data_IF_644553354458
#
_entry.id   IF_644553354458
#
_cell.length_a   1.000
_cell.length_b   1.000
_cell.length_c   1.000
_cell.angle_alpha   90.00
_cell.angle_beta   90.00
_cell.angle_gamma   90.00
#
_symmetry.space_group_name_H-M   'P 1'
#
loop_
_entity.id
_entity.type
_entity.pdbx_description
1 polymer ?
#
# COMPACT_ATOMS: atom_id res chain seq x y z
N UNK A 1 -9.60 50.84 1.10
CA UNK A 1 -9.96 50.78 2.34
C UNK A 1 -8.64 50.69 2.93
N UNK A 2 -8.30 50.67 4.42
CA UNK A 2 -6.95 50.42 4.92
C UNK A 2 -7.77 49.36 6.28
N UNK A 3 -7.08 47.92 6.58
CA UNK A 3 -7.09 47.20 7.24
C UNK A 3 -6.11 47.65 8.50
N UNK A 4 -6.97 46.88 9.82
CA UNK A 4 -6.25 46.98 10.89
C UNK A 4 -4.38 46.21 10.74
N UNK A 5 -4.41 45.58 10.04
CA UNK A 5 -2.97 44.88 9.77
C UNK A 5 -1.71 46.00 8.77
N UNK A 6 -3.00 46.96 8.18
CA UNK A 6 -2.12 47.70 7.66
C UNK A 6 -2.40 47.84 5.88
N UNK A 7 -2.57 47.03 5.52
CA UNK A 7 -2.92 46.72 3.81
C UNK A 7 -3.88 47.70 3.55
N UNK A 8 -3.74 47.75 2.27
CA UNK A 8 -4.31 48.93 1.34
C UNK A 8 -5.13 48.27 0.69
N UNK A 9 -6.37 48.09 0.03
CA UNK A 9 -7.23 47.38 -0.75
C UNK A 9 -8.06 47.77 -1.45
N UNK A 10 -8.45 47.61 -2.69
CA UNK A 10 -9.56 48.44 -3.39
C UNK A 10 -10.85 47.77 -2.70
N UNK A 11 -12.11 47.94 -2.80
CA UNK A 11 -13.61 47.45 -2.08
C UNK A 11 -14.68 47.63 -3.07
N UNK A 12 -14.81 46.98 -4.01
CA UNK A 12 -16.26 47.65 -5.18
C UNK A 12 -17.30 47.06 -3.31
N UNK A 13 -18.50 47.80 -3.77
CA UNK A 13 -19.21 48.30 -2.87
C UNK A 13 -20.54 48.67 -3.65
N UNK A 14 -21.80 47.45 -3.66
CA UNK A 14 -23.32 48.46 -4.29
C UNK A 14 -24.16 48.20 -3.12
N UNK A 15 -24.90 49.49 -2.86
CA UNK A 15 -26.31 49.73 -2.00
C UNK A 15 -27.61 50.03 -2.74
N UNK A 16 -28.43 49.36 -2.17
CA UNK A 16 -29.62 49.65 -2.51
C UNK A 16 -30.34 50.32 -1.60
N UNK A 17 -30.59 51.64 -2.06
CA UNK A 17 -31.57 52.33 -1.64
C UNK A 17 -32.76 52.69 -2.06
N UNK A 18 -33.59 53.16 -1.10
CA UNK A 18 -35.49 53.41 -1.46
C UNK A 18 -35.69 54.91 -0.73
N UNK A 19 -36.25 55.58 -1.43
CA UNK A 19 -36.50 57.31 -0.83
C UNK A 19 -38.14 56.75 -1.47
N UNK A 20 -38.88 57.18 -0.03
CA UNK A 20 -40.26 57.03 -0.19
C UNK A 20 -41.19 58.68 -0.73
N UNK A 21 -42.10 58.50 -1.12
CA UNK A 21 -42.45 59.66 -2.14
C UNK A 21 -42.71 60.54 -0.82
N UNK A 22 -43.01 59.91 0.52
CA UNK A 22 -43.76 60.97 1.74
C UNK A 22 -42.34 61.76 2.02
N UNK A 23 -40.93 61.52 1.79
CA UNK A 23 -39.59 61.88 2.58
C UNK A 23 -39.50 62.70 0.91
N UNK A 24 -39.26 62.54 -0.20
CA UNK A 24 -38.77 62.92 -1.32
C UNK A 24 -38.76 64.37 -1.26
N UNK A 25 -39.63 65.27 -0.65
CA UNK A 25 -39.73 66.59 -0.73
C UNK A 25 -38.75 66.89 0.32
N UNK A 26 -38.19 66.58 1.11
CA UNK A 26 -37.13 66.99 2.14
C UNK A 26 -35.65 66.52 1.92
N UNK A 27 -35.53 65.73 0.81
CA UNK A 27 -34.32 65.62 0.27
C UNK A 27 -34.23 66.61 -0.57
N UNK A 28 -34.91 67.11 -1.85
CA UNK A 28 -34.87 67.96 -2.78
C UNK A 28 -34.84 69.26 -2.18
N UNK A 29 -35.14 69.49 -1.03
CA UNK A 29 -35.09 70.87 -0.14
C UNK A 29 -33.41 70.69 0.58
N UNK A 30 -33.22 69.99 0.83
CA UNK A 30 -31.93 69.40 1.00
C UNK A 30 -30.98 69.94 0.04
N UNK A 31 -31.11 69.40 -0.46
CA UNK A 31 -29.86 69.07 -1.74
C UNK A 31 -30.26 69.55 -3.10
N UNK A 32 -31.34 70.60 -3.20
CA UNK A 32 -31.76 71.69 -4.52
C UNK A 32 -32.42 70.22 -5.63
N UNK A 33 -31.55 69.62 -6.74
CA UNK A 33 -32.05 68.87 -7.23
C UNK A 33 -31.16 67.41 -7.15
N UNK A 34 -31.46 66.61 -6.44
CA UNK A 34 -30.94 65.42 -6.00
C UNK A 34 -30.85 64.62 -7.28
N UNK A 35 -31.19 64.79 -8.46
CA UNK A 35 -31.43 64.14 -10.30
C UNK A 35 -30.64 64.16 -10.79
N UNK A 36 -29.66 65.98 -10.59
CA UNK A 36 -28.61 66.19 -11.63
C UNK A 36 -27.36 65.46 -11.36
N UNK A 37 -27.04 64.81 -12.39
CA UNK A 37 -26.07 64.65 -12.72
C UNK A 37 -24.47 65.37 -12.56
N UNK A 38 -23.92 65.20 -11.79
CA UNK A 38 -22.68 65.93 -11.59
C UNK A 38 -21.13 65.11 -12.54
N UNK A 39 -21.06 65.84 -13.21
CA UNK A 39 -19.84 65.28 -13.85
C UNK A 39 -18.09 65.74 -13.05
N UNK A 40 -18.16 64.90 -11.90
CA UNK A 40 -16.52 65.13 -10.88
C UNK A 40 -15.67 64.79 -12.03
N UNK A 41 -14.80 65.85 -11.74
CA UNK A 41 -13.43 65.72 -12.60
C UNK A 41 -12.60 64.49 -12.34
N UNK A 42 -12.84 64.50 -11.16
CA UNK A 42 -11.57 62.99 -10.34
C UNK A 42 -12.18 62.03 -10.75
N UNK A 43 -13.72 61.53 -11.07
CA UNK A 43 -14.68 59.93 -11.07
C UNK A 43 -14.74 60.05 -12.43
N UNK A 44 -14.30 59.17 -12.90
CA UNK A 44 -14.83 59.20 -14.49
C UNK A 44 -16.41 58.06 -14.73
N UNK A 45 -17.51 58.10 -14.15
CA UNK A 45 -18.57 58.11 -13.60
C UNK A 45 -19.76 59.40 -13.38
N UNK A 46 -20.76 59.60 -14.29
CA UNK A 46 -21.60 60.42 -13.97
C UNK A 46 -22.88 59.89 -12.61
N UNK A 47 -22.55 60.77 -11.40
CA UNK A 47 -23.25 60.92 -10.24
C UNK A 47 -24.17 61.36 -10.13
N UNK A 48 -25.11 61.09 -9.71
CA UNK A 48 -26.16 62.06 -9.04
C UNK A 48 -25.57 62.82 -7.93
N UNK A 49 -26.21 64.07 -7.48
CA UNK A 49 -26.04 64.74 -6.62
C UNK A 49 -26.35 63.89 -5.38
N UNK A 50 -27.36 63.31 -5.17
CA UNK A 50 -27.33 62.49 -4.25
C UNK A 50 -26.80 61.75 -3.75
N UNK A 51 -26.35 60.86 -4.41
CA UNK A 51 -25.08 59.53 -4.74
C UNK A 51 -23.86 60.72 -4.22
N UNK A 52 -22.97 61.58 -4.74
CA UNK A 52 -21.97 62.17 -4.37
C UNK A 52 -21.76 62.76 -3.15
N UNK A 53 -22.86 63.53 -2.87
CA UNK A 53 -22.76 64.83 -1.52
C UNK A 53 -23.13 63.81 -0.04
N UNK A 54 -23.77 62.70 -0.30
CA UNK A 54 -24.58 61.87 0.72
C UNK A 54 -24.29 60.38 0.98
N UNK A 55 -24.36 59.75 -0.17
CA UNK A 55 -24.32 58.42 -0.05
C UNK A 55 -22.84 58.12 -0.08
N UNK A 56 -22.31 58.39 -0.92
CA UNK A 56 -20.66 58.04 -1.40
C UNK A 56 -19.77 58.26 -0.03
N UNK A 57 -19.72 59.63 0.39
CA UNK A 57 -19.17 59.97 1.52
C UNK A 57 -19.38 58.90 2.77
N UNK A 58 -20.56 58.94 2.98
CA UNK A 58 -21.56 57.86 4.28
C UNK A 58 -20.45 56.19 4.20
N UNK A 59 -20.74 55.73 3.20
CA UNK A 59 -20.51 54.51 2.70
C UNK A 59 -18.73 54.51 2.95
N UNK A 60 -18.33 55.38 2.09
CA UNK A 60 -17.02 55.39 2.55
C UNK A 60 -16.56 55.39 3.89
N UNK A 61 -16.65 56.63 4.55
CA UNK A 61 -16.87 56.67 6.09
C UNK A 61 -16.87 55.11 7.06
N UNK A 62 -18.08 54.72 6.63
CA UNK A 62 -18.56 53.47 7.31
C UNK A 62 -17.61 52.07 6.66
N UNK A 63 -17.27 51.92 5.66
CA UNK A 63 -15.77 50.95 4.90
C UNK A 63 -15.03 51.04 5.74
N UNK A 64 -14.55 52.57 5.90
CA UNK A 64 -13.36 52.77 6.39
C UNK A 64 -12.92 52.21 7.44
N UNK A 65 -14.37 52.70 8.46
CA UNK A 65 -13.90 52.03 10.36
C UNK A 65 -14.29 50.62 10.26
N UNK A 66 -15.14 49.76 9.53
CA UNK A 66 -15.24 48.30 9.31
C UNK A 66 -13.85 47.63 9.04
N UNK A 67 -13.57 48.40 8.13
CA UNK A 67 -11.74 47.47 7.65
C UNK A 67 -11.03 47.95 8.25
N UNK A 68 -10.84 49.36 9.40
CA UNK A 68 -10.03 49.43 10.16
C UNK A 68 -10.57 48.58 11.98
N UNK A 69 -11.22 47.98 11.81
CA UNK A 69 -11.34 46.89 13.03
C UNK A 69 -10.97 45.70 12.53
N UNK A 70 -11.64 45.18 11.27
CA UNK A 70 -11.05 43.57 10.87
C UNK A 70 -9.86 43.42 10.17
N UNK A 71 -9.25 42.00 10.50
CA UNK A 71 -8.32 41.81 9.15
C UNK A 71 -8.16 41.40 7.98
N UNK A 72 -7.16 41.95 7.01
CA UNK A 72 -7.85 42.07 5.77
C UNK A 72 -8.29 41.03 5.07
N UNK A 73 -7.89 39.57 5.94
CA UNK A 73 -7.83 38.00 5.30
C UNK A 73 -9.39 37.82 5.72
N UNK A 74 -9.50 38.18 6.91
CA UNK A 74 -11.19 38.36 8.04
C UNK A 74 -12.23 39.05 7.11
N UNK A 75 -11.57 39.97 6.59
CA UNK A 75 -12.83 40.59 6.02
C UNK A 75 -13.12 40.08 4.52
N UNK A 76 -12.35 39.39 4.15
CA UNK A 76 -12.54 38.23 2.84
C UNK A 76 -13.36 37.07 3.07
N UNK A 77 -12.71 35.99 4.54
CA UNK A 77 -13.36 35.16 5.12
C UNK A 77 -15.42 35.50 5.03
N UNK A 78 -15.17 36.03 6.20
CA UNK A 78 -16.12 36.52 6.79
C UNK A 78 -16.75 37.83 6.15
N UNK A 79 -17.27 37.74 4.84
CA UNK A 79 -17.72 38.54 3.88
C UNK A 79 -18.92 38.80 4.32
N UNK A 80 -20.08 37.73 5.02
CA UNK A 80 -21.62 38.08 5.42
C UNK A 80 -21.50 38.56 6.77
N UNK A 81 -20.27 38.67 7.75
CA UNK A 81 -20.84 39.70 9.07
C UNK A 81 -20.11 40.57 8.64
N UNK A 82 -19.38 41.13 7.85
CA UNK A 82 -19.31 42.63 7.26
C UNK A 82 -20.14 43.30 6.65
N UNK A 83 -21.05 42.49 5.74
CA UNK A 83 -22.39 43.12 4.97
C UNK A 83 -23.37 42.93 5.61
N UNK A 84 -23.65 42.40 6.94
CA UNK A 84 -24.50 42.81 7.86
C UNK A 84 -24.22 43.62 8.78
N UNK A 85 -22.87 43.95 9.26
CA UNK A 85 -22.66 45.35 10.11
C UNK A 85 -22.41 46.55 9.07
N UNK A 86 -21.81 46.44 8.12
CA UNK A 86 -21.71 46.87 7.63
C UNK A 86 -23.37 48.17 6.90
N UNK A 87 -24.18 46.66 6.68
CA UNK A 87 -25.78 47.24 6.62
C UNK A 87 -26.09 47.95 8.01
N UNK A 88 -26.15 47.56 8.98
CA UNK A 88 -26.65 48.56 9.81
C UNK A 88 -25.97 49.85 10.44
N UNK A 89 -25.06 49.80 9.95
CA UNK A 89 -23.98 51.16 10.03
C UNK A 89 -24.53 51.85 9.00
N UNK A 90 -25.17 51.67 7.83
CA UNK A 90 -25.14 52.61 6.64
C UNK A 90 -26.73 52.59 7.22
N UNK A 91 -27.68 51.87 7.41
CA UNK A 91 -29.24 51.91 7.87
C UNK A 91 -29.01 53.38 8.86
N UNK A 92 -27.94 52.92 9.94
CA UNK A 92 -28.44 54.18 10.90
C UNK A 92 -28.26 55.47 10.58
N UNK A 93 -26.57 56.27 9.79
CA UNK A 93 -26.34 57.01 9.26
C UNK A 93 -27.55 57.85 8.11
N UNK A 94 -28.07 56.95 7.40
CA UNK A 94 -29.21 57.49 6.44
C UNK A 94 -30.57 57.39 6.75
N UNK A 95 -30.62 56.91 7.55
CA UNK A 95 -31.85 57.39 8.35
C UNK A 95 -32.12 58.64 9.06
N UNK A 96 -30.53 59.41 8.94
CA UNK A 96 -30.77 60.83 9.47
C UNK A 96 -31.17 62.06 7.68
N UNK A 97 -31.24 61.04 6.89
CA UNK A 97 -31.50 62.21 6.13
C UNK A 97 -32.71 60.94 5.66
N UNK A 98 -33.81 60.53 5.85
CA UNK A 98 -34.99 59.53 5.43
C UNK A 98 -35.15 59.15 4.46
N UNK A 99 -33.56 58.56 4.44
CA UNK A 99 -33.07 57.31 3.19
C UNK A 99 -33.14 56.11 3.83
N UNK A 100 -34.24 55.27 2.91
CA UNK A 100 -34.26 53.60 3.52
C UNK A 100 -33.13 52.66 2.94
N UNK A 101 -32.29 51.46 3.72
CA UNK A 101 -31.31 50.92 2.96
C UNK A 101 -31.73 49.50 2.98
N UNK A 102 -32.09 48.54 2.01
CA UNK A 102 -32.43 47.31 1.93
C UNK A 102 -31.33 46.51 1.95
N UNK A 103 -30.16 47.12 1.86
CA UNK A 103 -28.59 46.13 2.11
C UNK A 103 -27.43 47.07 1.26
N UNK A 104 -26.64 46.61 1.72
CA UNK A 104 -25.10 46.79 1.69
C UNK A 104 -24.23 45.44 1.11
N UNK A 105 -23.92 45.70 -0.42
CA UNK A 105 -23.00 44.41 -1.01
C UNK A 105 -21.97 44.61 -1.06
N UNK A 106 -21.09 43.54 -0.36
CA UNK A 106 -19.33 43.78 -0.82
C UNK A 106 -19.17 43.68 -1.93
N UNK A 107 -19.00 43.56 -3.09
CA UNK A 107 -18.52 43.13 -4.92
C UNK A 107 -17.35 41.91 -4.80
N UNK A 108 -16.51 42.15 -5.95
CA UNK A 108 -14.64 41.45 -5.49
C UNK A 108 -14.01 42.33 -4.61
N UNK A 109 -13.10 41.59 -4.32
CA UNK A 109 -12.18 42.55 -3.18
C UNK A 109 -10.48 41.63 -3.87
N UNK A 110 -10.22 43.10 -4.70
CA UNK A 110 -8.84 42.73 -5.29
C UNK A 110 -7.59 42.51 -4.34
N UNK A 111 -7.85 41.57 -3.45
CA UNK A 111 -6.47 41.48 -2.59
C UNK A 111 -5.11 41.08 -2.90
N UNK A 112 -5.11 40.52 -4.14
CA UNK A 112 -4.00 40.14 -5.04
C UNK A 112 -3.35 41.09 -5.94
N UNK A 113 -4.29 42.09 -6.10
CA UNK A 113 -3.27 43.14 -6.62
C UNK A 113 -1.97 43.86 -5.91
N UNK A 114 -1.94 43.30 -4.69
CA UNK A 114 -1.18 43.97 -3.38
C UNK A 114 0.02 43.38 -3.09
N UNK A 115 1.05 43.29 -3.35
CA UNK A 115 2.08 42.99 -3.32
C UNK A 115 2.24 41.99 -1.83
N UNK A 116 1.21 43.10 -0.88
CA UNK A 116 1.52 42.86 0.33
C UNK A 116 0.37 41.49 0.99
N UNK A 117 -0.68 41.78 -0.20
CA UNK A 117 -1.64 40.48 0.39
C UNK A 117 -1.09 39.36 -0.62
N UNK A 118 -0.17 39.16 -1.34
CA UNK A 118 0.39 37.98 -2.01
C UNK A 118 0.79 37.23 -0.47
N UNK A 119 2.33 38.13 -0.44
CA UNK A 119 2.82 37.47 0.96
C UNK A 119 1.76 37.16 1.99
N UNK A 120 0.41 37.68 2.91
CA UNK A 120 -0.06 37.38 3.73
C UNK A 120 -0.65 35.49 3.49
N UNK A 121 -1.17 35.47 2.24
CA UNK A 121 -1.81 34.62 1.15
C UNK A 121 -0.91 33.63 0.86
N UNK A 122 0.34 33.33 1.16
CA UNK A 122 1.86 32.61 0.89
C UNK A 122 2.10 32.17 2.22
N UNK A 123 2.35 33.19 3.25
CA UNK A 123 2.62 32.38 4.40
C UNK A 123 1.74 32.02 5.68
N UNK A 124 0.09 32.60 4.99
CA UNK A 124 -0.93 31.09 5.67
C UNK A 124 -1.00 29.90 4.49
N UNK A 125 -0.81 29.80 3.51
CA UNK A 125 -0.19 28.80 2.65
C UNK A 125 0.71 27.95 2.99
N UNK A 126 1.60 28.57 3.55
CA UNK A 126 2.66 27.73 4.15
C UNK A 126 2.44 27.22 5.10
N UNK A 127 1.68 27.85 6.17
CA UNK A 127 1.12 27.17 7.77
C UNK A 127 0.54 26.53 7.26
N UNK A 128 -0.52 26.37 6.23
CA UNK A 128 -1.64 25.19 6.46
C UNK A 128 -0.50 23.97 5.65
N UNK A 129 0.11 24.21 4.27
CA UNK A 129 1.16 23.18 4.18
C UNK A 129 1.97 22.20 5.47
N UNK A 130 2.20 23.27 6.85
CA UNK A 130 3.46 22.84 7.23
C UNK A 130 2.34 21.61 7.76
N UNK A 131 1.22 22.29 8.71
CA UNK A 131 0.09 21.41 9.06
C UNK A 131 0.01 20.30 8.35
N UNK A 132 -0.52 20.25 7.14
CA UNK A 132 -0.96 19.23 6.41
C UNK A 132 0.30 18.12 6.62
N UNK A 133 1.38 18.74 6.19
CA UNK A 133 2.95 17.64 6.27
C UNK A 133 3.29 17.12 7.72
N UNK A 134 2.68 18.00 9.01
CA UNK A 134 2.83 17.07 10.18
C UNK A 134 1.95 16.38 10.03
N UNK A 135 0.82 16.31 9.69
CA UNK A 135 -0.46 15.18 9.57
C UNK A 135 0.10 14.09 8.89
N UNK A 136 0.18 14.42 7.49
CA UNK A 136 0.95 13.52 6.68
C UNK A 136 1.75 12.72 6.85
N UNK A 137 3.25 12.70 8.09
CA UNK A 137 4.06 12.21 8.99
C UNK A 137 3.67 11.61 9.64
N UNK A 138 2.74 11.98 10.76
CA UNK A 138 1.98 11.36 11.14
C UNK A 138 1.63 10.32 11.34
N UNK A 139 0.62 10.24 10.08
CA UNK A 139 0.09 9.08 9.63
C UNK A 139 1.15 7.92 8.74
N UNK A 140 1.77 7.98 8.17
CA UNK A 140 2.91 7.28 7.34
C UNK A 140 3.88 6.72 8.63
N UNK A 141 4.13 7.87 10.18
CA UNK A 141 4.85 6.88 11.18
C UNK A 141 3.94 5.75 11.41
N UNK A 142 2.45 6.34 11.56
CA UNK A 142 1.37 4.80 12.00
C UNK A 142 1.13 3.70 11.07
N UNK A 143 1.26 3.90 9.93
CA UNK A 143 1.42 2.65 8.88
C UNK A 143 2.37 2.25 8.95
N UNK A 144 4.40 2.73 8.83
CA UNK A 144 5.06 2.48 8.96
C UNK A 144 5.34 0.99 10.39
N UNK A 145 4.77 1.50 11.81
CA UNK A 145 4.22 1.10 12.94
C UNK A 145 3.11 -0.46 12.86
N UNK A 146 2.24 -0.28 11.92
CA UNK A 146 1.27 -0.95 11.37
C UNK A 146 2.57 -2.37 10.97
N UNK A 147 2.89 -1.67 9.89
CA UNK A 147 3.74 -2.69 8.58
C UNK A 147 4.63 -3.35 9.75
N UNK A 148 5.50 -2.48 10.73
CA UNK A 148 6.71 -3.56 11.06
C UNK A 148 5.95 -4.52 12.47
N UNK A 149 4.75 -3.99 13.22
CA UNK A 149 3.86 -5.22 13.86
C UNK A 149 3.50 -6.35 12.77
N UNK A 150 3.14 -5.89 11.92
CA UNK A 150 2.34 -7.02 10.46
C UNK A 150 3.84 -7.85 10.51
N UNK A 151 4.73 -7.50 10.05
CA UNK A 151 6.13 -8.20 9.32
C UNK A 151 6.61 -8.96 10.84
N UNK A 152 6.54 -8.49 12.00
CA UNK A 152 7.13 -8.96 13.07
C UNK A 152 6.07 -10.29 13.24
N UNK A 153 4.92 -10.02 13.65
CA UNK A 153 3.75 -11.32 13.70
C UNK A 153 3.88 -12.63 12.25
N UNK A 154 4.48 -11.67 11.34
CA UNK A 154 4.46 -12.74 10.34
C UNK A 154 5.81 -13.86 10.26
N UNK A 155 6.73 -12.82 11.18
CA UNK A 155 7.82 -13.62 11.01
C UNK A 155 8.21 -14.62 12.05
N UNK A 156 7.11 -13.91 13.29
CA UNK A 156 6.58 -15.40 14.43
C UNK A 156 5.71 -16.40 14.22
N UNK A 157 4.91 -16.55 13.21
CA UNK A 157 4.10 -17.13 12.66
C UNK A 157 5.28 -18.00 11.63
N UNK A 158 5.63 -17.58 11.12
CA UNK A 158 6.41 -18.54 9.93
C UNK A 158 7.61 -19.52 11.10
N UNK A 159 8.20 -18.57 12.06
CA UNK A 159 9.41 -20.03 12.99
C UNK A 159 8.61 -20.14 13.99
N UNK A 160 7.57 -20.06 14.32
CA UNK A 160 6.82 -21.06 14.91
C UNK A 160 6.26 -22.38 13.98
N UNK A 161 5.86 -22.12 13.02
CA UNK A 161 5.84 -23.14 11.58
C UNK A 161 7.14 -24.05 11.58
N UNK A 162 8.07 -23.49 11.38
CA UNK A 162 9.15 -24.40 11.74
C UNK A 162 9.80 -25.32 12.64
N UNK A 163 9.50 -24.56 13.83
CA UNK A 163 9.61 -25.54 15.13
C UNK A 163 8.69 -26.47 14.78
N UNK A 164 7.45 -26.21 14.75
CA UNK A 164 6.57 -27.33 14.40
C UNK A 164 6.26 -28.52 13.80
N UNK A 165 7.06 -28.17 12.45
CA UNK A 165 7.49 -28.50 12.21
C UNK A 165 9.14 -29.57 12.66
N UNK A 166 9.85 -29.16 12.67
CA UNK A 166 11.05 -29.83 13.51
C UNK A 166 10.47 -30.77 14.52
N UNK A 167 9.48 -30.32 15.31
CA UNK A 167 9.30 -31.09 16.21
C UNK A 167 8.02 -32.64 15.63
N UNK A 168 7.70 -32.33 14.80
CA UNK A 168 6.83 -33.29 14.70
C UNK A 168 7.71 -34.36 13.44
N UNK A 169 8.66 -33.42 12.89
CA UNK A 169 9.34 -34.47 12.09
C UNK A 169 10.32 -35.51 12.87
N UNK A 170 10.68 -34.98 14.14
CA UNK A 170 11.47 -35.77 15.42
C UNK A 170 10.44 -36.82 15.68
N UNK A 171 8.94 -36.41 16.03
CA UNK A 171 8.50 -37.30 16.62
C UNK A 171 8.10 -38.98 15.48
N UNK A 172 7.95 -38.06 14.09
CA UNK A 172 7.65 -39.06 12.95
C UNK A 172 9.01 -39.69 13.07
N UNK A 173 10.06 -39.38 12.87
CA UNK A 173 11.23 -40.37 13.25
C UNK A 173 11.71 -40.86 14.37
N UNK A 174 10.90 -40.94 15.51
CA UNK A 174 10.95 -41.89 16.92
C UNK A 174 9.89 -42.62 16.76
N UNK A 175 8.87 -42.27 16.27
CA UNK A 175 7.40 -43.00 15.69
C UNK A 175 8.11 -44.40 14.82
N UNK A 176 8.71 -43.83 13.67
CA UNK A 176 9.57 -44.58 12.71
C UNK A 176 10.99 -45.88 13.52
N UNK A 177 11.16 -45.13 14.20
CA UNK A 177 12.33 -46.23 15.08
C UNK A 177 11.66 -47.13 16.30
N UNK A 178 10.70 -46.83 16.48
CA UNK A 178 10.01 -47.60 17.67
C UNK A 178 9.15 -48.58 16.52
N UNK A 179 8.62 -48.10 15.56
CA UNK A 179 7.94 -49.58 14.63
C UNK A 179 8.84 -50.34 13.95
N UNK A 180 10.11 -49.97 13.88
CA UNK A 180 11.15 -50.87 13.70
C UNK A 180 11.78 -51.67 14.73
N UNK A 181 11.96 -51.11 15.78
CA UNK A 181 12.34 -52.17 16.91
C UNK A 181 11.46 -53.21 16.81
N UNK A 182 9.97 -52.76 16.94
CA UNK A 182 8.82 -53.64 17.56
C UNK A 182 8.40 -54.45 16.08
N UNK A 183 9.02 -54.26 14.53
CA UNK A 183 9.21 -55.10 13.68
C UNK A 183 10.31 -55.87 13.98
N UNK A 184 11.57 -55.71 14.28
CA UNK A 184 12.76 -56.53 14.59
C UNK A 184 12.83 -57.67 15.46
N UNK A 185 11.68 -57.21 16.66
CA UNK A 185 11.08 -58.08 18.13
C UNK A 185 10.15 -59.05 17.42
N UNK A 186 9.17 -58.68 16.46
CA UNK A 186 8.31 -59.55 15.65
C UNK A 186 9.31 -60.62 15.03
N UNK A 187 9.91 -60.35 14.07
CA UNK A 187 10.83 -61.13 13.52
C UNK A 187 11.50 -62.23 14.19
N UNK A 188 12.55 -61.60 15.37
CA UNK A 188 12.75 -62.30 16.30
C UNK A 188 11.89 -63.57 16.77
N UNK A 189 10.55 -62.91 17.19
CA UNK A 189 9.81 -64.03 17.58
C UNK A 189 9.56 -64.80 16.96
N UNK A 190 9.17 -64.72 15.70
CA UNK A 190 8.57 -65.48 14.61
C UNK A 190 9.92 -66.32 14.24
N UNK A 191 10.95 -66.49 14.24
CA UNK A 191 12.32 -66.94 13.98
C UNK A 191 12.52 -67.33 15.44
N UNK A 192 11.95 -67.57 16.44
CA UNK A 192 12.33 -68.64 17.64
C UNK A 192 10.95 -69.38 17.41
N UNK A 193 10.07 -69.24 17.02
CA UNK A 193 9.08 -69.87 17.06
C UNK A 193 8.52 -70.75 16.01
N UNK A 194 9.14 -70.30 14.87
CA UNK A 194 9.38 -71.34 13.59
C UNK A 194 10.78 -72.16 14.21
N UNK A 195 11.64 -71.69 14.36
CA UNK A 195 12.88 -72.81 15.07
C UNK A 195 12.48 -73.81 15.86
N UNK A 196 11.78 -73.57 16.89
CA UNK A 196 11.09 -74.16 18.18
C UNK A 196 10.31 -75.19 17.43
N UNK A 197 9.52 -74.99 16.32
CA UNK A 197 8.62 -75.57 15.75
C UNK A 197 9.42 -76.62 15.03
N UNK A 198 10.29 -76.37 14.12
CA UNK A 198 11.22 -77.01 13.23
C UNK A 198 12.13 -77.90 14.03
N UNK A 199 12.81 -77.52 15.69
CA UNK A 199 13.33 -78.59 16.18
C UNK A 199 12.60 -79.32 16.82
N UNK A 200 11.10 -79.29 17.15
CA UNK A 200 10.08 -80.47 17.46
C UNK A 200 9.61 -81.20 16.95
N UNK A 201 9.40 -80.59 15.33
CA UNK A 201 9.58 -81.61 14.01
C UNK A 201 10.45 -82.69 14.09
N UNK A 202 12.16 -81.84 13.97
CA UNK A 202 12.84 -82.86 13.72
C UNK A 202 12.98 -83.89 15.31
N UNK A 203 12.61 -83.76 16.08
CA UNK A 203 12.76 -84.50 16.94
C UNK A 203 11.77 -85.44 16.81
N UNK A 204 10.74 -85.57 16.36
CA UNK A 204 9.60 -86.83 16.08
C UNK A 204 10.16 -87.39 14.81
N UNK A 205 10.53 -86.84 13.67
CA UNK A 205 11.24 -86.93 12.70
C UNK A 205 12.99 -88.43 13.46
N UNK A 206 13.46 -87.82 14.34
CA UNK A 206 14.54 -88.57 14.48
C UNK A 206 13.76 -89.56 15.82
N UNK A 207 12.67 -89.84 15.98
CA UNK A 207 12.48 -90.91 16.86
C UNK A 207 11.46 -92.24 15.97
N UNK A 208 10.79 -91.75 14.80
CA UNK A 208 10.54 -92.37 13.99
C UNK A 208 11.62 -92.85 12.94
N UNK A 209 12.48 -92.19 12.22
CA UNK A 209 13.00 -92.64 11.82
C UNK A 209 14.65 -93.73 11.59
N UNK A 210 15.13 -93.17 13.31
CA UNK A 210 16.58 -93.40 13.83
C UNK A 210 17.87 -92.44 13.14
N UNK A 211 18.65 -92.12 14.00
CA UNK A 211 19.48 -91.01 13.59
C UNK A 211 20.21 -91.19 12.09
N UNK A 212 20.74 -92.25 11.56
CA UNK A 212 20.99 -92.48 10.08
C UNK A 212 19.82 -92.17 8.97
N UNK A 213 19.06 -91.78 8.91
CA UNK A 213 17.67 -91.83 7.94
C UNK A 213 17.72 -90.04 7.87
N UNK A 214 17.61 -89.30 8.71
CA UNK A 214 17.61 -88.02 8.72
C UNK A 214 18.74 -87.16 8.37
N UNK A 215 20.28 -88.10 8.00
CA UNK A 215 20.82 -87.38 7.74
C UNK A 215 21.19 -87.46 6.35
N UNK A 216 20.73 -88.54 6.06
CA UNK A 216 20.91 -88.79 4.17
C UNK A 216 19.52 -87.93 3.54
N UNK A 217 18.34 -87.31 4.26
CA UNK A 217 17.43 -86.78 3.84
C UNK A 217 17.70 -85.27 3.79
N UNK A 218 18.77 -84.78 4.49
CA UNK A 218 19.03 -83.54 4.60
C UNK A 218 20.03 -83.13 3.75
N UNK A 219 21.03 -84.27 3.52
CA UNK A 219 22.27 -84.28 2.81
C UNK A 219 21.45 -84.28 0.81
N UNK A 220 20.23 -84.66 0.69
CA UNK A 220 19.78 -84.81 -0.64
C UNK A 220 19.15 -83.41 -1.07
N UNK A 221 18.49 -82.62 0.58
CA UNK A 221 17.81 -81.35 0.45
C UNK A 221 18.96 -80.14 -0.13
N UNK A 222 20.22 -80.61 0.64
CA UNK A 222 21.43 -79.67 0.55
C UNK A 222 21.22 -79.33 -1.24
N UNK A 223 21.60 -80.32 -1.69
CA UNK A 223 22.24 -80.60 -3.08
C UNK A 223 21.28 -80.06 -4.04
N UNK A 224 19.77 -80.11 -3.61
CA UNK A 224 18.94 -79.23 -4.93
C UNK A 224 18.69 -78.06 -4.64
N UNK A 225 19.35 -76.92 -3.59
CA UNK A 225 18.83 -75.78 -3.29
C UNK A 225 20.20 -75.00 -4.45
N UNK A 226 21.58 -75.40 -4.27
CA UNK A 226 22.59 -74.88 -5.01
C UNK A 226 22.51 -75.10 -6.39
N UNK A 227 21.89 -74.05 -7.31
CA UNK A 227 22.36 -74.13 -8.40
C UNK A 227 23.69 -73.36 -8.82
N UNK A 228 24.98 -74.39 -9.74
CA UNK A 228 25.86 -73.85 -10.53
C UNK A 228 25.73 -74.28 -11.46
N UNK A 229 25.65 -73.37 -12.66
CA UNK A 229 25.25 -73.55 -14.03
C UNK A 229 26.48 -72.95 -15.58
N UNK A 230 27.48 -73.22 -15.91
CA UNK A 230 28.66 -72.83 -16.51
C UNK A 230 28.61 -73.45 -17.91
N UNK A 231 28.05 -72.32 -18.88
CA UNK A 231 28.46 -72.67 -20.46
C UNK A 231 28.30 -71.62 -21.16
N UNK A 232 29.31 -71.25 -21.81
CA UNK A 232 29.48 -69.60 -22.79
C UNK A 232 29.28 -70.38 -23.88
N UNK A 233 28.43 -69.92 -25.20
CA UNK A 233 28.36 -70.61 -26.53
C UNK A 233 29.03 -69.16 -27.36
N UNK A 234 30.05 -69.72 -28.44
CA UNK A 234 29.78 -68.55 -29.29
C UNK A 234 29.50 -69.06 -31.11
N UNK A 235 29.16 -68.86 -31.47
CA UNK A 235 29.09 -69.32 -33.16
C UNK A 235 29.30 -68.49 -34.18
N UNK A 236 30.46 -68.15 -34.93
CA UNK A 236 31.40 -67.86 -35.45
C UNK A 236 30.66 -68.75 -37.12
N UNK A 237 30.10 -67.87 -37.87
CA UNK A 237 29.97 -68.54 -39.22
C UNK A 237 30.55 -67.15 -40.29
N UNK A 238 31.30 -68.24 -41.51
CA UNK A 238 32.23 -67.48 -41.94
C UNK A 238 32.82 -65.89 -42.08
N UNK A 239 34.44 -65.93 -41.61
CA UNK A 239 34.87 -64.66 -41.62
C UNK A 239 36.08 -65.23 -41.02
N UNK A 240 37.55 -64.94 -41.49
CA UNK A 240 38.93 -65.11 -41.31
C UNK A 240 39.22 -64.81 -39.93
N UNK A 241 39.84 -65.33 -39.16
CA UNK A 241 40.06 -65.52 -37.88
C UNK A 241 40.82 -64.15 -37.28
N UNK A 242 41.47 -63.45 -37.99
CA UNK A 242 42.29 -61.89 -37.93
C UNK A 242 40.67 -61.14 -37.71
N UNK A 243 39.64 -61.30 -38.34
CA UNK A 243 38.54 -60.24 -38.04
C UNK A 243 37.56 -60.56 -36.78
N UNK A 244 38.12 -61.48 -36.16
CA UNK A 244 37.13 -61.83 -34.96
C UNK A 244 38.02 -61.09 -33.78
N UNK A 245 39.16 -61.16 -33.98
CA UNK A 245 40.50 -60.65 -32.86
C UNK A 245 40.30 -58.87 -33.62
N UNK A 246 39.72 -58.53 -34.65
CA UNK A 246 39.81 -57.22 -34.66
C UNK A 246 38.27 -56.24 -34.11
N UNK A 247 37.32 -57.46 -34.38
CA UNK A 247 36.00 -56.92 -33.64
C UNK A 247 35.85 -56.96 -32.24
N UNK A 248 36.69 -57.78 -31.81
CA UNK A 248 36.58 -57.32 -30.06
C UNK A 248 37.36 -56.36 -29.62
N UNK A 249 38.88 -56.30 -30.32
CA UNK A 249 39.43 -54.80 -30.40
C UNK A 249 38.69 -53.36 -30.49
N UNK A 250 38.24 -53.44 -31.71
CA UNK A 250 37.48 -52.41 -31.98
C UNK A 250 35.99 -52.11 -31.19
N UNK A 251 35.77 -52.72 -31.07
CA UNK A 251 34.58 -52.91 -30.08
C UNK A 251 34.90 -52.42 -28.38
N UNK A 252 35.63 -52.60 -27.46
CA UNK A 252 36.59 -52.34 -26.54
C UNK A 252 37.47 -50.89 -26.67
N UNK A 253 37.98 -50.58 -27.93
CA UNK A 253 38.43 -49.26 -28.49
C UNK A 253 37.14 -48.39 -28.47
N UNK A 254 35.99 -48.40 -29.33
CA UNK A 254 34.32 -47.70 -29.69
C UNK A 254 33.68 -47.37 -28.20
N UNK A 255 33.96 -48.72 -27.25
CA UNK A 255 33.22 -48.30 -26.18
C UNK A 255 34.17 -47.15 -25.13
N UNK A 256 35.16 -46.94 -25.06
CA UNK A 256 36.11 -46.68 -24.17
C UNK A 256 36.29 -45.39 -25.03
N UNK A 257 36.11 -45.45 -26.03
CA UNK A 257 35.28 -43.48 -26.50
C UNK A 257 34.19 -42.79 -26.70
N UNK A 258 33.40 -43.61 -26.46
CA UNK A 258 32.16 -42.73 -25.79
C UNK A 258 31.77 -42.62 -24.83
N UNK A 259 32.77 -42.93 -23.70
CA UNK A 259 32.57 -42.10 -22.50
C UNK A 259 33.31 -40.88 -22.19
N UNK A 260 33.78 -40.27 -23.15
CA UNK A 260 34.61 -38.94 -22.90
C UNK A 260 33.97 -38.05 -23.59
N UNK A 261 32.83 -37.45 -23.87
CA UNK A 261 32.63 -36.68 -24.32
C UNK A 261 31.12 -35.91 -24.01
N UNK A 262 31.10 -35.41 -22.99
CA UNK A 262 29.85 -34.72 -22.18
C UNK A 262 30.01 -33.92 -21.19
N UNK A 263 30.91 -33.03 -21.51
CA UNK A 263 31.20 -31.62 -20.70
C UNK A 263 30.24 -30.94 -20.85
N UNK A 264 30.34 -30.00 -19.93
CA UNK A 264 28.89 -28.86 -19.43
C UNK A 264 28.74 -27.96 -20.30
N UNK A 265 27.26 -27.33 -20.00
CA UNK A 265 27.14 -25.92 -20.76
C UNK A 265 27.52 -24.60 -20.32
N UNK A 266 27.65 -24.04 -21.08
CA UNK A 266 28.08 -22.31 -20.53
C UNK A 266 27.15 -21.04 -20.15
N UNK A 267 27.59 -20.38 -19.49
CA UNK A 267 26.74 -19.32 -18.77
C UNK A 267 25.73 -18.39 -20.05
N UNK A 268 24.66 -17.34 -19.55
CA UNK A 268 23.65 -16.84 -19.55
C UNK A 268 24.33 -15.46 -20.79
N UNK A 269 23.64 -14.95 -21.63
CA UNK A 269 23.98 -13.52 -22.75
C UNK A 269 23.01 -12.25 -21.89
N UNK A 270 24.16 -11.07 -21.57
CA UNK A 270 23.28 -9.86 -21.06
C UNK A 270 22.64 -9.31 -22.36
N UNK A 271 21.81 -8.56 -22.18
CA UNK A 271 21.06 -7.60 -23.30
C UNK A 271 21.18 -6.47 -22.81
N UNK A 272 21.51 -5.33 -23.84
CA UNK A 272 20.97 -3.69 -23.41
C UNK A 272 19.89 -3.41 -23.17
#
# INVERSE_FOLDING_TARGET
VRSKDGFTFPVDVRVSVNISAADAPYLVALLGSPDQVITDEHEKANFTVLESKVILPAVRAIFRNVAQEQSALDFVNNRTQVEATATSHVRKELEKFKITTEGVFVGNIDLDESDAGKALLATQTDKQMALNQEQLYAQKQKAEMARAELVKAQTQADQQKQLAEAEYDVLVKKQVALGREQEALGEARYIEITAEARRKGYEAMVQALGQQGVTQLELMKLVAEGKVQITPQVMVTNGTMSDALAGTLLNNAAANNAAATHQAPPPPPAKK
#
